data_IF_844984545494
#
_entry.id   IF_844984545494
#
_cell.length_a   1.000
_cell.length_b   1.000
_cell.length_c   1.000
_cell.angle_alpha   90.00
_cell.angle_beta   90.00
_cell.angle_gamma   90.00
#
_symmetry.space_group_name_H-M   'P 1'
#
loop_
_entity.id
_entity.type
_entity.pdbx_description
1 polymer ?
#
# COMPACT_ATOMS: atom_id res chain seq x y z
N UNK A 1 16.81 -72.80 -9.48
CA UNK A 1 17.08 -72.22 -7.96
C UNK A 1 17.62 -70.88 -8.14
N UNK A 2 16.33 -69.76 -8.67
CA UNK A 2 15.74 -68.48 -7.76
C UNK A 2 16.93 -67.21 -8.30
N UNK A 3 16.01 -66.89 -9.15
CA UNK A 3 15.23 -65.63 -9.33
C UNK A 3 15.54 -64.66 -7.77
N UNK A 4 16.37 -64.03 -8.74
CA UNK A 4 16.27 -62.37 -7.87
C UNK A 4 16.36 -60.94 -8.49
N UNK A 5 14.86 -60.81 -9.90
CA UNK A 5 14.79 -59.98 -10.35
C UNK A 5 14.47 -58.72 -9.09
N UNK A 6 15.57 -57.59 -8.95
CA UNK A 6 16.04 -56.62 -8.63
C UNK A 6 14.86 -55.52 -8.72
N UNK A 7 13.73 -55.62 -8.25
CA UNK A 7 12.40 -55.01 -8.19
C UNK A 7 13.09 -53.76 -7.74
N UNK A 8 13.65 -52.76 -8.69
CA UNK A 8 13.47 -51.04 -8.43
C UNK A 8 11.94 -50.50 -8.35
N UNK A 9 11.65 -50.68 -6.92
CA UNK A 9 10.30 -50.42 -6.41
C UNK A 9 10.45 -48.91 -6.83
N UNK A 10 9.52 -48.56 -7.86
CA UNK A 10 9.25 -46.88 -8.12
C UNK A 10 8.54 -46.15 -7.15
N UNK A 11 9.52 -44.95 -6.39
CA UNK A 11 9.44 -44.35 -5.49
C UNK A 11 8.52 -43.29 -5.34
N UNK A 12 7.26 -44.10 -5.23
CA UNK A 12 6.22 -43.61 -5.29
C UNK A 12 5.24 -43.05 -4.10
N UNK A 13 4.70 -42.15 -3.71
CA UNK A 13 4.13 -41.32 -2.83
C UNK A 13 2.72 -41.65 -2.88
N UNK A 14 2.15 -41.96 -1.99
CA UNK A 14 0.38 -41.72 -1.77
C UNK A 14 -0.09 -40.12 -2.00
N UNK A 15 -1.02 -39.77 -2.90
CA UNK A 15 -1.50 -38.70 -2.81
C UNK A 15 -3.13 -38.66 -2.01
N UNK A 16 -3.56 -38.26 -0.87
CA UNK A 16 -4.58 -38.50 -0.03
C UNK A 16 -5.84 -38.03 -0.43
N UNK A 17 -5.25 -36.81 -1.71
CA UNK A 17 -6.47 -35.93 -2.52
C UNK A 17 -7.72 -36.91 -3.61
N UNK A 18 -6.50 -37.11 -4.15
CA UNK A 18 -6.70 -37.97 -5.43
C UNK A 18 -6.81 -39.54 -5.64
N UNK A 19 -6.20 -40.27 -4.40
CA UNK A 19 -6.16 -41.49 -4.42
C UNK A 19 -5.20 -42.13 -4.78
N UNK A 20 -3.99 -41.40 -5.91
CA UNK A 20 -3.01 -41.87 -6.56
C UNK A 20 -2.20 -42.10 -5.94
N UNK A 21 -0.88 -43.32 -6.35
CA UNK A 21 0.46 -43.14 -6.13
C UNK A 21 1.47 -42.70 -6.85
N UNK A 22 2.22 -41.65 -7.06
CA UNK A 22 2.88 -40.80 -7.77
C UNK A 22 4.22 -40.60 -7.40
N UNK A 23 4.99 -40.60 -8.23
CA UNK A 23 6.68 -40.48 -8.52
C UNK A 23 6.41 -39.25 -7.65
N UNK A 24 7.85 -39.43 -6.35
CA UNK A 24 8.11 -38.06 -5.66
C UNK A 24 8.06 -36.81 -6.57
N UNK A 25 8.41 -36.55 -7.99
CA UNK A 25 8.20 -35.29 -8.58
C UNK A 25 7.40 -34.77 -8.70
N UNK A 26 6.37 -35.54 -8.09
CA UNK A 26 5.01 -34.97 -8.72
C UNK A 26 4.40 -34.29 -6.98
N UNK A 27 5.05 -33.95 -5.84
CA UNK A 27 5.33 -33.53 -4.71
C UNK A 27 5.75 -32.19 -4.79
N UNK A 28 5.57 -30.98 -3.84
CA UNK A 28 6.29 -30.29 -3.44
C UNK A 28 7.70 -30.70 -2.08
N UNK A 29 8.67 -29.96 -2.62
CA UNK A 29 9.36 -30.47 -1.60
C UNK A 29 9.34 -29.98 -0.28
N UNK A 30 9.07 -30.23 1.85
CA UNK A 30 8.84 -29.86 2.18
C UNK A 30 9.96 -30.39 3.32
N UNK A 31 10.71 -29.92 3.94
CA UNK A 31 12.37 -30.25 5.08
C UNK A 31 11.46 -30.40 6.42
N UNK A 32 10.47 -29.88 6.15
CA UNK A 32 9.73 -30.05 7.90
C UNK A 32 8.68 -31.29 8.48
N UNK A 33 8.87 -32.18 7.22
CA UNK A 33 8.22 -33.50 7.28
C UNK A 33 9.50 -34.70 7.22
N UNK A 34 9.72 -35.70 7.98
CA UNK A 34 10.40 -36.94 7.52
C UNK A 34 10.90 -36.90 6.38
N UNK A 35 9.74 -37.95 5.65
CA UNK A 35 9.80 -37.45 3.93
C UNK A 35 10.51 -37.09 3.42
N UNK A 36 10.01 -35.49 3.64
CA UNK A 36 11.01 -34.59 2.75
C UNK A 36 9.66 -33.86 1.55
N UNK A 37 8.70 -34.45 1.58
CA UNK A 37 8.01 -34.00 0.58
C UNK A 37 6.48 -33.13 1.49
N UNK A 38 5.63 -32.68 0.46
CA UNK A 38 4.46 -32.44 0.63
C UNK A 38 3.18 -33.58 1.03
N UNK A 39 2.18 -33.15 1.47
CA UNK A 39 1.53 -34.06 2.01
C UNK A 39 0.59 -34.69 0.75
N UNK A 40 0.64 -33.64 -0.55
CA UNK A 40 -0.77 -33.83 -1.45
C UNK A 40 -0.05 -33.39 -2.69
N UNK A 41 -0.10 -34.30 -3.56
CA UNK A 41 0.83 -33.74 -5.25
C UNK A 41 0.47 -32.29 -5.41
N UNK A 42 1.15 -31.84 -6.40
CA UNK A 42 1.29 -30.55 -7.00
C UNK A 42 0.07 -30.10 -7.46
N UNK A 43 -0.90 -30.81 -8.26
CA UNK A 43 -1.86 -30.99 -8.77
C UNK A 43 -3.09 -30.27 -7.86
N UNK A 44 -3.00 -31.51 -7.03
CA UNK A 44 -4.03 -31.14 -5.57
C UNK A 44 -3.96 -30.07 -5.00
N UNK A 45 -2.18 -29.92 -4.55
CA UNK A 45 -2.06 -28.53 -3.83
C UNK A 45 -2.27 -27.57 -4.53
N UNK A 46 -2.35 -27.10 -6.11
CA UNK A 46 -2.67 -26.13 -6.84
C UNK A 46 -4.26 -25.75 -6.60
N UNK A 47 -5.04 -27.03 -6.90
CA UNK A 47 -6.54 -26.92 -7.05
C UNK A 47 -7.01 -26.86 -5.54
N UNK A 48 -6.45 -27.06 -4.19
CA UNK A 48 -6.88 -26.49 -3.36
C UNK A 48 -6.10 -24.85 -2.76
N UNK A 49 -5.25 -24.38 -2.95
CA UNK A 49 -4.78 -23.19 -3.62
C UNK A 49 -5.23 -22.73 -4.13
N UNK A 50 -6.43 -23.06 -5.19
CA UNK A 50 -7.13 -21.79 -5.72
C UNK A 50 -8.31 -22.11 -5.20
N UNK A 51 -8.71 -23.00 -4.63
CA UNK A 51 -10.19 -23.00 -3.62
C UNK A 51 -10.33 -21.95 -2.59
N UNK A 52 -8.90 -21.98 -1.84
CA UNK A 52 -8.41 -21.43 -1.05
C UNK A 52 -8.98 -19.47 -1.37
N UNK A 53 -8.33 -19.28 -2.29
CA UNK A 53 -7.58 -17.71 -3.12
C UNK A 53 -9.37 -17.31 -3.42
N UNK A 54 -10.15 -18.13 -3.87
CA UNK A 54 -11.61 -17.89 -4.39
C UNK A 54 -12.20 -17.56 -3.39
N UNK A 55 -12.38 -18.88 -2.50
CA UNK A 55 -12.97 -18.34 -0.52
C UNK A 55 -12.68 -17.28 -0.25
N UNK A 56 -11.43 -16.68 -0.53
CA UNK A 56 -11.04 -15.22 0.13
C UNK A 56 -11.66 -13.95 -0.27
N UNK A 57 -12.02 -14.21 -2.20
CA UNK A 57 -11.86 -13.35 -2.98
C UNK A 57 -10.85 -12.78 -3.59
N UNK A 58 -9.98 -13.68 -3.70
CA UNK A 58 -8.33 -13.60 -4.17
C UNK A 58 -8.29 -13.64 -5.41
N UNK A 59 -8.31 -12.45 -6.12
CA UNK A 59 -8.57 -12.11 -7.62
C UNK A 59 -6.87 -12.50 -7.82
N UNK A 60 -6.89 -13.85 -9.18
CA UNK A 60 -5.90 -13.98 -9.85
C UNK A 60 -4.68 -12.60 -10.06
N UNK A 61 -3.77 -12.74 -9.94
CA UNK A 61 -2.59 -11.37 -10.34
C UNK A 61 -2.78 -11.21 -12.35
N UNK A 62 -3.56 -10.05 -12.69
CA UNK A 62 -3.02 -9.59 -13.36
C UNK A 62 -1.78 -9.89 -14.26
N UNK A 63 -1.87 -9.80 -15.61
CA UNK A 63 -0.40 -9.98 -16.18
C UNK A 63 -0.42 -9.16 -17.40
N UNK A 64 0.54 -9.04 -18.18
CA UNK A 64 0.53 -8.47 -19.67
C UNK A 64 0.17 -9.21 -20.22
N UNK A 65 -1.09 -8.69 -21.13
CA UNK A 65 -1.64 -9.94 -22.95
C UNK A 65 0.10 -9.94 -23.49
N UNK A 66 0.75 -9.22 -23.80
CA UNK A 66 1.87 -9.50 -24.25
C UNK A 66 3.13 -9.32 -23.52
N UNK A 67 4.40 -10.06 -24.23
CA UNK A 67 5.42 -9.61 -23.21
C UNK A 67 5.53 -8.25 -23.41
N UNK A 68 6.28 -7.50 -22.56
CA UNK A 68 6.73 -6.23 -22.14
C UNK A 68 8.26 -6.03 -22.87
N UNK A 69 8.40 -4.96 -23.37
CA UNK A 69 9.63 -4.41 -24.16
C UNK A 69 10.57 -3.95 -22.96
N UNK A 70 11.80 -4.43 -23.22
CA UNK A 70 12.86 -3.80 -22.06
C UNK A 70 12.84 -2.81 -21.86
N UNK A 71 13.29 -2.25 -20.57
CA UNK A 71 13.09 -1.22 -20.15
C UNK A 71 11.74 -0.75 -19.62
N UNK A 72 11.29 -1.43 -19.82
CA UNK A 72 9.54 -0.92 -19.91
C UNK A 72 9.20 -1.82 -18.75
N UNK A 73 7.64 -1.51 -18.27
CA UNK A 73 6.75 -2.12 -16.72
C UNK A 73 5.55 -2.37 -17.21
N UNK A 74 5.07 -3.29 -17.15
CA UNK A 74 3.45 -3.31 -17.08
C UNK A 74 2.93 -2.78 -15.88
N UNK A 75 1.84 -1.99 -16.21
CA UNK A 75 0.61 -1.68 -14.98
C UNK A 75 -0.57 -2.08 -14.97
N UNK A 76 -0.71 -3.01 -13.69
CA UNK A 76 -1.89 -3.43 -14.08
C UNK A 76 -3.79 -2.98 -13.71
N UNK A 77 -3.05 -1.24 -13.28
CA UNK A 77 -4.45 -0.65 -13.17
C UNK A 77 -4.66 0.13 -14.31
N UNK A 78 -4.08 0.57 -15.15
CA UNK A 78 -4.48 1.05 -16.59
C UNK A 78 -4.17 0.06 -17.63
N UNK A 79 -3.57 -0.80 -17.30
CA UNK A 79 -3.32 -2.41 -18.25
C UNK A 79 -2.24 -2.02 -19.58
N UNK A 80 -1.35 -1.20 -19.34
CA UNK A 80 -0.25 0.03 -19.99
C UNK A 80 1.40 -0.67 -19.83
N UNK A 81 1.90 -0.90 -20.71
CA UNK A 81 3.52 -0.90 -20.65
C UNK A 81 3.81 0.14 -20.85
N UNK A 82 4.62 0.62 -20.05
CA UNK A 82 5.19 2.08 -19.87
C UNK A 82 6.76 2.00 -19.40
N UNK A 83 8.10 3.28 -19.65
CA UNK A 83 9.16 3.04 -19.58
C UNK A 83 9.30 3.11 -18.15
N UNK A 84 10.41 2.46 -17.73
CA UNK A 84 10.75 2.59 -15.93
C UNK A 84 10.55 3.47 -15.28
N UNK A 85 10.68 4.95 -16.02
CA UNK A 85 10.46 6.35 -15.45
C UNK A 85 9.35 6.28 -15.28
N UNK A 86 8.61 5.90 -15.87
CA UNK A 86 6.89 5.92 -15.35
C UNK A 86 6.38 5.24 -13.77
N UNK A 87 7.60 4.83 -13.17
CA UNK A 87 7.47 3.59 -12.13
C UNK A 87 8.14 4.74 -11.09
N UNK A 88 8.01 4.31 -10.11
CA UNK A 88 8.94 4.77 -8.67
C UNK A 88 9.82 3.19 -8.22
N UNK A 89 11.13 3.98 -8.28
CA UNK A 89 11.83 3.21 -7.70
C UNK A 89 11.46 2.54 -5.88
N UNK A 90 11.81 1.20 -5.81
CA UNK A 90 12.19 0.65 -4.61
C UNK A 90 12.96 -0.19 -4.69
N UNK A 91 13.36 -0.78 -2.85
CA UNK A 91 13.78 -2.34 -2.58
C UNK A 91 12.93 -2.77 -2.23
N UNK A 92 11.57 -2.90 -1.95
CA UNK A 92 10.63 -3.47 -1.98
C UNK A 92 10.76 -5.00 -2.55
N UNK A 93 10.83 -5.07 -3.95
CA UNK A 93 10.01 -5.39 -4.98
C UNK A 93 11.50 -5.91 -6.15
N UNK A 94 11.84 -7.00 -6.74
CA UNK A 94 12.83 -7.89 -7.27
C UNK A 94 13.03 -7.21 -8.06
N UNK A 95 12.05 -6.42 -9.17
CA UNK A 95 12.25 -5.51 -10.10
C UNK A 95 12.92 -4.43 -9.80
N UNK A 96 12.91 -3.93 -8.61
CA UNK A 96 13.54 -2.36 -8.38
C UNK A 96 12.76 -1.34 -8.65
N UNK A 97 11.42 -1.47 -8.85
CA UNK A 97 10.18 -0.78 -9.39
C UNK A 97 9.09 -1.12 -8.53
N UNK A 98 8.02 0.04 -8.13
CA UNK A 98 6.91 -0.56 -7.99
C UNK A 98 6.00 -1.39 -9.15
N UNK A 99 4.37 -1.43 -8.17
CA UNK A 99 3.85 -2.50 -9.39
C UNK A 99 3.17 -1.38 -10.65
N UNK A 100 2.80 -0.45 -9.75
CA UNK A 100 1.78 0.46 -10.62
C UNK A 100 2.30 1.44 -10.91
N UNK A 101 2.05 2.22 -12.05
CA UNK A 101 3.22 3.70 -12.52
C UNK A 101 2.69 5.01 -11.64
N UNK A 102 3.27 5.91 -11.45
CA UNK A 102 3.31 7.12 -10.92
C UNK A 102 1.78 7.54 -10.35
N UNK A 103 0.60 7.63 -11.87
CA UNK A 103 -0.13 8.25 -11.82
C UNK A 103 -1.29 7.14 -11.33
N UNK A 104 -1.15 5.84 -11.38
CA UNK A 104 -2.21 4.89 -10.58
C UNK A 104 -1.79 5.00 -9.32
N UNK A 105 -0.52 5.03 -8.94
CA UNK A 105 0.23 4.72 -7.70
C UNK A 105 -0.78 6.02 -6.97
N UNK A 106 -0.41 7.49 -7.46
CA UNK A 106 -1.05 8.26 -7.01
C UNK A 106 -2.88 8.30 -6.52
N UNK A 107 -3.46 7.86 -7.70
CA UNK A 107 -4.84 7.63 -7.72
C UNK A 107 -4.91 7.13 -7.00
N UNK A 108 -4.86 5.81 -6.66
CA UNK A 108 -4.82 4.77 -5.08
C UNK A 108 -4.63 5.92 -3.99
N UNK A 109 -3.48 6.13 -3.72
CA UNK A 109 -3.15 7.02 -2.27
C UNK A 109 -4.50 8.52 -2.17
N UNK A 110 -5.10 8.93 -3.84
CA UNK A 110 -5.98 9.91 -3.50
C UNK A 110 -7.53 9.20 -2.69
N UNK A 111 -7.98 8.26 -3.55
CA UNK A 111 -9.10 7.45 -3.19
C UNK A 111 -9.01 6.89 -2.13
N UNK A 112 -7.61 6.56 -1.22
CA UNK A 112 -7.79 5.89 0.05
C UNK A 112 -7.89 7.11 0.96
N UNK A 113 -7.33 8.62 0.62
CA UNK A 113 -7.25 9.83 1.38
C UNK A 113 -8.40 10.22 1.46
N UNK A 114 -9.23 10.25 0.05
CA UNK A 114 -10.99 10.48 0.17
C UNK A 114 -11.44 9.49 0.72
N UNK A 115 -11.76 8.41 1.05
CA UNK A 115 -12.42 6.99 1.64
C UNK A 115 -12.28 7.46 3.17
N UNK A 116 -10.41 7.72 3.74
CA UNK A 116 -10.49 8.04 5.09
C UNK A 116 -11.24 8.97 5.61
N UNK A 117 -10.79 10.20 4.40
CA UNK A 117 -10.82 11.76 4.79
C UNK A 117 -11.56 12.36 4.03
N UNK A 118 -12.28 12.14 2.80
CA UNK A 118 -13.55 12.50 2.05
C UNK A 118 -14.66 12.28 2.22
N UNK A 119 -14.96 11.93 3.15
CA UNK A 119 -16.33 12.11 3.56
C UNK A 119 -16.32 13.20 4.64
N UNK A 120 -17.58 14.06 4.70
CA UNK A 120 -17.60 15.16 5.85
C UNK A 120 -17.50 14.67 6.93
N UNK A 121 -16.33 15.34 7.63
CA UNK A 121 -15.77 14.71 8.71
C UNK A 121 -16.64 14.30 9.72
N UNK A 122 -17.19 13.61 10.49
CA UNK A 122 -18.42 12.82 11.56
C UNK A 122 -18.48 13.83 12.16
N UNK A 123 -19.89 14.70 12.22
CA UNK A 123 -20.31 15.63 13.50
C UNK A 123 -20.29 15.24 14.74
N UNK A 124 -19.88 16.09 15.43
CA UNK A 124 -19.65 16.31 17.06
C UNK A 124 -20.06 17.40 17.48
N UNK A 125 -20.67 16.94 18.29
CA UNK A 125 -21.39 18.24 19.46
C UNK A 125 -20.35 18.40 20.19
N UNK A 126 -20.14 19.75 20.34
CA UNK A 126 -19.58 20.49 20.62
C UNK A 126 -19.70 21.21 22.15
N UNK A 127 -19.14 20.86 22.94
CA UNK A 127 -19.80 21.56 24.49
C UNK A 127 -18.52 22.12 25.26
N UNK A 128 -19.34 22.97 25.93
CA UNK A 128 -18.44 23.72 27.45
C UNK A 128 -18.09 22.91 27.83
N UNK A 129 -16.78 22.81 28.16
CA UNK A 129 -16.15 21.50 29.27
C UNK A 129 -16.37 22.10 31.21
N UNK A 130 -17.10 23.41 31.12
CA UNK A 130 -16.77 24.25 31.94
C UNK A 130 -18.30 23.98 32.78
N UNK A 131 -19.03 24.38 31.94
CA UNK A 131 -20.52 24.61 32.16
C UNK A 131 -21.48 22.83 31.56
N UNK A 132 -20.71 22.60 30.94
CA UNK A 132 -21.79 21.25 29.96
C UNK A 132 -22.59 21.88 28.59
N UNK A 133 -22.88 23.19 28.15
CA UNK A 133 -23.50 24.00 27.73
C UNK A 133 -23.21 23.20 26.44
N UNK A 134 -23.97 22.84 25.19
CA UNK A 134 -23.39 22.40 23.68
C UNK A 134 -23.31 24.16 23.20
N UNK A 135 -22.51 23.75 22.51
CA UNK A 135 -21.97 25.10 21.90
C UNK A 135 -22.16 25.06 20.02
N UNK A 136 -22.12 24.13 19.57
CA UNK A 136 -22.67 23.67 18.16
C UNK A 136 -22.18 22.23 17.95
N UNK A 137 -22.72 21.97 16.52
CA UNK A 137 -22.03 21.14 15.84
C UNK A 137 -20.50 21.26 14.74
N UNK A 138 -19.18 20.71 14.96
CA UNK A 138 -18.06 20.74 14.78
C UNK A 138 -17.65 19.61 13.89
N UNK A 139 -16.77 19.68 13.16
CA UNK A 139 -15.97 18.22 12.61
C UNK A 139 -15.39 17.99 13.41
N UNK A 140 -14.66 16.57 13.04
CA UNK A 140 -13.66 15.78 14.25
C UNK A 140 -12.88 16.63 14.53
N UNK A 141 -12.09 16.89 13.34
CA UNK A 141 -10.75 17.43 13.62
C UNK A 141 -10.97 19.13 13.88
N UNK A 142 -12.31 20.02 13.85
CA UNK A 142 -12.66 21.20 14.68
C UNK A 142 -12.74 20.95 15.95
N UNK A 143 -13.44 20.09 16.43
CA UNK A 143 -13.73 20.05 17.96
C UNK A 143 -12.31 19.33 18.30
N UNK A 144 -11.57 18.49 17.93
CA UNK A 144 -10.36 17.67 18.59
C UNK A 144 -9.34 18.69 18.52
N UNK A 145 -9.59 19.83 17.73
CA UNK A 145 -8.43 21.04 17.26
C UNK A 145 -9.02 22.17 18.59
N UNK A 146 -9.65 22.35 19.09
CA UNK A 146 -10.40 23.01 20.00
C UNK A 146 -9.69 22.59 21.40
N UNK A 147 -10.34 20.97 21.37
CA UNK A 147 -9.35 20.06 22.63
C UNK A 147 -7.95 20.64 22.67
N UNK A 148 -7.27 20.49 21.60
CA UNK A 148 -5.98 20.24 21.73
C UNK A 148 -5.15 21.83 22.21
N UNK A 149 -6.48 23.16 22.22
CA UNK A 149 -5.84 24.00 22.36
C UNK A 149 -6.44 24.65 23.60
N UNK A 150 -7.09 23.49 24.55
CA UNK A 150 -7.69 23.49 25.77
C UNK A 150 -8.63 24.18 25.66
N UNK A 151 -9.49 24.66 24.87
CA UNK A 151 -10.83 25.34 24.72
C UNK A 151 -10.02 26.82 24.95
N UNK A 152 -9.15 27.10 25.21
CA UNK A 152 -8.33 28.26 25.08
C UNK A 152 -8.47 29.36 24.22
N UNK A 153 -8.98 30.31 23.84
CA UNK A 153 -8.99 31.08 22.87
C UNK A 153 -7.99 32.15 23.00
N UNK A 154 -6.95 32.69 23.86
CA UNK A 154 -5.45 32.16 23.94
C UNK A 154 -4.14 32.21 23.41
N UNK A 155 -4.68 30.26 23.61
CA UNK A 155 -3.51 29.87 22.86
C UNK A 155 -3.75 29.69 21.47
N UNK A 156 -5.38 29.42 21.18
CA UNK A 156 -5.48 29.96 19.62
C UNK A 156 -5.45 31.24 18.60
N UNK A 157 -5.19 32.18 19.49
CA UNK A 157 -4.68 32.96 19.10
C UNK A 157 -3.34 33.55 19.11
N UNK A 158 -2.95 32.84 19.65
CA UNK A 158 -0.89 32.53 20.26
C UNK A 158 -0.68 31.44 18.78
N UNK A 159 -1.96 30.47 18.17
CA UNK A 159 -1.16 29.75 17.08
C UNK A 159 -1.70 30.99 15.73
N UNK A 160 -2.30 31.29 15.66
CA UNK A 160 -3.06 32.00 14.82
C UNK A 160 -1.22 33.24 14.06
N UNK A 161 -1.11 34.13 15.27
CA UNK A 161 -0.11 34.40 15.55
C UNK A 161 1.39 34.18 14.85
N UNK A 162 1.88 32.75 15.59
CA UNK A 162 3.14 31.67 15.20
C UNK A 162 2.48 31.72 13.44
N UNK A 163 1.62 30.98 12.71
CA UNK A 163 1.09 31.00 11.55
C UNK A 163 1.44 32.33 10.72
N UNK A 164 0.80 33.48 11.18
CA UNK A 164 1.16 34.58 10.33
C UNK A 164 2.79 35.03 10.42
N UNK A 165 3.53 35.01 11.36
CA UNK A 165 4.81 34.90 11.49
C UNK A 165 5.35 34.35 10.64
N UNK A 166 5.57 33.01 10.70
CA UNK A 166 5.98 32.26 10.08
C UNK A 166 5.55 31.57 8.55
N UNK A 167 4.94 31.83 7.89
CA UNK A 167 4.40 31.41 6.96
C UNK A 167 5.07 32.11 5.94
N UNK A 168 5.97 31.79 4.80
CA UNK A 168 5.81 32.22 3.65
C UNK A 168 4.90 33.00 2.61
N UNK A 169 5.22 34.36 2.12
CA UNK A 169 4.36 35.37 1.40
C UNK A 169 5.29 35.29 0.09
N UNK A 170 4.59 35.55 -0.74
CA UNK A 170 5.36 36.14 -2.32
C UNK A 170 5.07 37.25 -2.31
N UNK A 171 5.86 38.34 -2.44
CA UNK A 171 6.04 39.88 -2.51
C UNK A 171 6.54 40.07 -3.61
N UNK A 172 5.59 41.16 -4.24
CA UNK A 172 6.11 40.97 -5.88
C UNK A 172 6.92 42.67 -5.36
N UNK A 173 8.41 42.40 -5.99
CA UNK A 173 9.44 43.33 -5.74
C UNK A 173 10.15 44.26 -6.98
N UNK A 174 9.67 43.59 -8.32
CA UNK A 174 9.14 44.50 -9.55
C UNK A 174 8.75 43.58 -10.59
N UNK A 175 8.21 44.52 -11.45
CA UNK A 175 7.55 43.47 -12.80
C UNK A 175 7.80 41.97 -13.10
N UNK A 176 7.30 41.00 -12.83
CA UNK A 176 7.29 39.81 -12.59
C UNK A 176 8.49 39.07 -12.12
N UNK A 177 9.09 39.94 -11.00
CA UNK A 177 9.79 39.25 -10.19
C UNK A 177 9.58 39.55 -8.40
N UNK A 178 9.35 37.93 -7.93
CA UNK A 178 8.62 37.89 -7.11
C UNK A 178 9.80 37.45 -6.00
N UNK A 179 9.64 37.58 -4.46
CA UNK A 179 10.35 37.49 -3.59
C UNK A 179 9.84 36.84 -2.63
N UNK A 180 9.71 35.32 -1.79
CA UNK A 180 9.53 34.62 -0.73
C UNK A 180 10.17 35.41 0.52
N UNK A 181 9.11 35.86 1.34
CA UNK A 181 9.79 35.83 2.51
C UNK A 181 8.73 36.02 3.59
N UNK A 182 9.19 35.50 4.92
CA UNK A 182 8.16 35.27 6.17
C UNK A 182 8.37 36.86 7.02
N UNK A 183 7.70 37.09 7.98
CA UNK A 183 7.98 38.74 9.33
C UNK A 183 9.12 37.71 9.37
N UNK A 184 8.90 36.52 10.47
CA UNK A 184 10.15 36.17 11.12
C UNK A 184 11.06 35.26 10.58
N UNK A 185 11.10 35.12 9.71
CA UNK A 185 11.82 34.22 8.96
C UNK A 185 12.48 34.96 7.71
N UNK A 186 13.84 35.34 7.66
CA UNK A 186 14.02 36.10 6.27
C UNK A 186 14.06 35.64 4.77
N UNK A 187 15.03 35.29 4.21
CA UNK A 187 14.86 34.53 3.11
C UNK A 187 14.97 33.06 2.92
N UNK A 188 13.97 32.30 1.86
CA UNK A 188 13.44 30.94 2.42
C UNK A 188 15.12 30.37 2.12
N UNK A 189 15.80 29.56 2.04
CA UNK A 189 16.56 28.51 1.60
C UNK A 189 16.31 28.18 0.17
N UNK A 190 17.37 28.83 -0.51
CA UNK A 190 17.41 28.32 -1.81
C UNK A 190 17.22 27.34 -2.48
N UNK A 191 16.48 26.41 -3.36
CA UNK A 191 16.22 25.03 -3.77
C UNK A 191 17.45 24.55 -4.16
N UNK A 192 17.85 23.56 -3.43
CA UNK A 192 19.79 23.20 -3.96
C UNK A 192 19.25 21.76 -5.02
N UNK A 193 19.65 22.38 -6.38
CA UNK A 193 19.08 21.80 -7.53
C UNK A 193 19.89 20.23 -7.21
#
# INVERSE_FOLDING_TARGET
MSDMSDSGELDSVHCPQCGRDLPRSEFHSNRRRPNGLAYYCKRCAAERSEASRRRRGISARRQAPVPVPDGSKWCPDCETAKPLTAFARTRANASGYHSYCLLCHNARGNETRQRLYGAPDPQHVDHDHRTGWVRGILCFNCNGGLGRFRDNPVFLAEAITYLKGTTWQRVLIHPGVFQMCSPMRGRPPSRSS
#
